data_IF_279765575168
#
_entry.id   IF_279765575168
#
_cell.length_a   1.000
_cell.length_b   1.000
_cell.length_c   1.000
_cell.angle_alpha   90.00
_cell.angle_beta   90.00
_cell.angle_gamma   90.00
#
_symmetry.space_group_name_H-M   'P 1'
#
loop_
_entity.id
_entity.type
_entity.pdbx_description
1 polymer ?
#
# COMPACT_ATOMS: atom_id res chain seq x y z
N UNK A 1 -6.87 0.60 -11.32
CA UNK A 1 -6.33 1.51 -9.76
C UNK A 1 -7.58 1.71 -8.86
N UNK A 2 -8.60 2.23 -9.75
CA UNK A 2 -9.52 2.87 -8.49
C UNK A 2 -10.42 0.99 -7.97
N UNK A 3 -9.91 -0.11 -9.08
CA UNK A 3 -10.81 -1.14 -8.72
C UNK A 3 -9.64 -1.91 -7.49
N UNK A 4 -8.44 -1.24 -7.03
CA UNK A 4 -7.39 -1.74 -6.54
C UNK A 4 -7.80 -1.06 -5.01
N UNK A 5 -7.94 0.23 -5.11
CA UNK A 5 -8.97 1.22 -3.83
C UNK A 5 -10.17 0.23 -3.49
N UNK A 6 -10.75 0.32 -4.14
CA UNK A 6 -12.24 -0.68 -3.66
C UNK A 6 -11.73 -2.16 -3.31
N UNK A 7 -10.63 -3.03 -3.85
CA UNK A 7 -10.58 -4.23 -3.78
C UNK A 7 -9.91 -3.90 -2.67
N UNK A 8 -8.86 -2.96 -2.02
CA UNK A 8 -8.52 -2.57 -0.61
C UNK A 8 -9.50 -2.53 0.50
N UNK A 9 -10.37 -1.51 0.11
CA UNK A 9 -11.28 -1.64 1.34
C UNK A 9 -12.99 -2.30 1.35
N UNK A 10 -12.84 -3.47 0.15
CA UNK A 10 -13.72 -4.19 0.82
C UNK A 10 -12.94 -5.64 1.27
N UNK A 11 -11.68 -5.57 1.09
CA UNK A 11 -11.07 -6.91 1.92
C UNK A 11 -10.48 -6.49 3.12
N UNK A 12 -10.67 -5.04 3.46
CA UNK A 12 -10.67 -4.71 4.99
C UNK A 12 -9.65 -4.94 5.76
N UNK A 13 -9.52 -4.90 6.94
CA UNK A 13 -8.10 -4.96 8.03
C UNK A 13 -8.34 -6.42 7.97
N UNK A 14 -7.30 -6.99 8.49
CA UNK A 14 -7.00 -8.34 8.71
C UNK A 14 -6.68 -8.06 10.56
N UNK A 15 -7.06 -9.47 11.09
CA UNK A 15 -6.86 -9.58 12.87
C UNK A 15 -5.94 -8.96 12.94
N UNK A 16 -5.93 -8.32 14.27
CA UNK A 16 -4.67 -8.02 14.80
C UNK A 16 -3.58 -6.62 13.85
N UNK A 17 -4.39 -6.33 13.06
CA UNK A 17 -3.62 -4.89 12.11
C UNK A 17 -5.54 -3.69 12.08
N UNK A 18 -4.31 -2.56 11.62
CA UNK A 18 -5.09 -1.79 11.48
C UNK A 18 -5.94 -1.46 10.22
N UNK A 19 -7.11 -0.89 10.15
CA UNK A 19 -7.64 -0.79 9.49
C UNK A 19 -7.34 0.18 8.23
N UNK A 20 -7.68 -0.21 6.49
CA UNK A 20 -7.16 0.52 5.73
C UNK A 20 -7.58 1.90 5.19
N UNK A 21 -7.03 3.02 5.72
CA UNK A 21 -7.79 4.39 5.68
C UNK A 21 -7.30 4.66 3.97
N UNK A 22 -8.27 5.40 3.24
CA UNK A 22 -7.82 6.21 2.04
C UNK A 22 -8.34 7.78 2.51
N UNK A 23 -7.05 8.43 1.99
CA UNK A 23 -7.58 9.68 1.76
C UNK A 23 -7.42 10.35 0.42
N UNK A 24 -8.35 11.25 0.06
CA UNK A 24 -8.76 11.31 -1.03
C UNK A 24 -8.80 12.95 -1.01
N UNK A 25 -7.79 13.60 -1.76
CA UNK A 25 -6.96 15.07 -2.34
C UNK A 25 -8.08 15.34 -3.18
N UNK A 26 -8.29 16.46 -3.16
CA UNK A 26 -8.83 17.47 -4.49
C UNK A 26 -8.55 18.86 -4.03
N UNK A 27 -9.29 19.48 -5.19
CA UNK A 27 -8.89 21.25 -5.09
C UNK A 27 -10.08 21.72 -5.02
N UNK A 28 -10.50 23.11 -4.68
CA UNK A 28 -11.94 24.10 -5.46
C UNK A 28 -11.55 24.01 -6.79
N UNK A 29 -10.44 24.35 -7.27
CA UNK A 29 -10.83 24.30 -8.93
C UNK A 29 -10.84 22.91 -9.13
N UNK A 30 -10.61 21.61 -9.31
CA UNK A 30 -10.82 20.57 -9.46
C UNK A 30 -12.09 19.99 -8.12
N UNK A 31 -13.13 20.46 -7.67
CA UNK A 31 -13.89 19.03 -6.76
C UNK A 31 -14.39 17.99 -8.01
N UNK A 32 -13.55 17.15 -8.10
CA UNK A 32 -13.40 16.04 -8.72
C UNK A 32 -13.70 15.12 -8.04
N UNK A 33 -13.04 15.28 -6.49
CA UNK A 33 -13.03 14.04 -5.14
C UNK A 33 -14.44 13.67 -4.77
N UNK A 34 -15.64 14.96 -5.04
CA UNK A 34 -16.93 14.63 -4.15
C UNK A 34 -17.08 13.40 -5.19
N UNK A 35 -17.21 13.35 -6.85
CA UNK A 35 -17.31 12.18 -7.94
C UNK A 35 -16.87 11.09 -7.26
N UNK A 36 -15.31 10.99 -6.92
CA UNK A 36 -14.66 9.88 -6.55
C UNK A 36 -15.06 9.18 -5.30
N UNK A 37 -15.25 9.96 -4.39
CA UNK A 37 -15.62 9.62 -3.01
C UNK A 37 -17.31 8.91 -3.63
N UNK A 38 -18.40 9.64 -3.80
CA UNK A 38 -19.28 8.74 -4.33
C UNK A 38 -19.28 7.47 -5.25
N UNK A 39 -18.36 7.33 -6.46
CA UNK A 39 -17.49 6.15 -6.81
C UNK A 39 -17.67 5.34 -5.67
N UNK A 40 -16.32 5.35 -5.12
CA UNK A 40 -15.98 4.72 -4.19
C UNK A 40 -17.10 3.97 -3.13
N UNK A 41 -17.94 5.02 -3.01
CA UNK A 41 -18.58 4.31 -1.47
C UNK A 41 -19.99 3.93 -2.50
N UNK A 42 -20.78 3.97 -3.45
CA UNK A 42 -21.56 3.09 -4.37
C UNK A 42 -20.48 1.53 -4.66
N UNK A 43 -19.45 1.63 -4.78
CA UNK A 43 -18.80 0.30 -5.24
C UNK A 43 -18.70 -0.67 -3.99
N UNK A 44 -18.03 -0.27 -2.63
CA UNK A 44 -18.24 -0.32 -1.61
C UNK A 44 -19.79 -0.87 -0.94
N UNK A 45 -20.45 -0.09 -1.10
CA UNK A 45 -22.06 -0.67 -0.81
C UNK A 45 -22.54 -1.39 -1.86
N UNK A 46 -21.81 -2.01 -3.02
CA UNK A 46 -22.13 -2.97 -3.66
C UNK A 46 -21.41 -4.32 -3.21
N UNK A 47 -20.37 -3.96 -2.98
CA UNK A 47 -19.93 -5.08 -2.91
C UNK A 47 -20.08 -5.84 -1.14
N UNK A 48 -20.59 -5.13 -0.37
CA UNK A 48 -21.19 -5.37 1.01
C UNK A 48 -22.44 -6.22 0.78
N UNK A 49 -23.28 -5.29 -0.16
CA UNK A 49 -24.88 -6.36 -0.49
C UNK A 49 -24.31 -7.43 -1.12
N UNK A 50 -23.29 -7.83 -1.71
CA UNK A 50 -23.25 -9.16 -2.48
C UNK A 50 -22.48 -9.62 -1.15
N UNK A 51 -21.83 -9.29 -0.64
CA UNK A 51 -21.28 -10.46 1.08
C UNK A 51 -19.86 -10.58 0.73
N UNK A 52 -19.28 -9.72 -0.37
CA UNK A 52 -18.05 -9.80 -1.09
C UNK A 52 -17.02 -8.93 -0.42
N UNK A 53 -17.36 -8.16 0.63
CA UNK A 53 -16.82 -7.41 1.91
C UNK A 53 -16.66 -7.82 2.86
N UNK A 54 -15.81 -7.47 3.64
CA UNK A 54 -15.67 -7.51 4.91
C UNK A 54 -16.46 -6.96 6.05
N UNK A 55 -16.77 -5.66 5.62
CA UNK A 55 -17.77 -4.74 6.16
C UNK A 55 -18.99 -5.56 6.02
N UNK A 56 -20.06 -5.73 7.12
CA UNK A 56 -21.45 -5.98 7.04
C UNK A 56 -21.96 -4.35 7.10
N UNK A 57 -21.50 -3.62 6.89
CA UNK A 57 -22.36 -1.94 6.54
C UNK A 57 -21.30 -1.05 6.86
N UNK A 58 -21.52 0.09 6.05
CA UNK A 58 -21.26 1.58 6.25
C UNK A 58 -21.83 2.49 7.54
N UNK A 59 -21.22 3.31 8.51
CA UNK A 59 -21.42 4.44 8.83
C UNK A 59 -20.79 5.61 8.11
N UNK A 60 -21.87 6.48 7.43
CA UNK A 60 -21.52 7.74 6.77
C UNK A 60 -21.76 9.07 7.50
N UNK A 61 -20.70 9.81 7.63
CA UNK A 61 -20.59 11.26 8.87
C UNK A 61 -20.87 11.92 7.29
N UNK A 62 -22.02 12.75 7.47
CA UNK A 62 -22.05 13.26 6.36
C UNK A 62 -22.38 15.21 6.66
N UNK A 63 -21.09 15.41 6.12
CA UNK A 63 -20.77 16.94 6.80
C UNK A 63 -20.58 17.97 5.84
N UNK A 64 -20.44 17.44 4.73
CA UNK A 64 -21.03 18.74 3.11
C UNK A 64 -21.77 18.79 2.59
N UNK A 65 -22.83 17.77 2.61
CA UNK A 65 -23.89 17.71 2.32
C UNK A 65 -24.89 16.47 3.18
N UNK A 66 -26.63 17.19 2.70
CA UNK A 66 -27.30 16.76 3.49
C UNK A 66 -27.65 14.92 3.20
N UNK A 67 -28.11 14.44 4.06
CA UNK A 67 -28.26 12.97 4.20
C UNK A 67 -29.34 12.31 3.19
N UNK A 68 -30.08 13.44 2.47
CA UNK A 68 -30.93 13.39 1.70
C UNK A 68 -30.14 13.08 0.20
N UNK A 69 -29.14 13.87 0.04
CA UNK A 69 -28.61 13.80 -1.11
C UNK A 69 -27.68 12.53 -1.38
N UNK A 70 -27.20 11.54 -0.73
CA UNK A 70 -26.77 10.59 -0.55
C UNK A 70 -28.13 8.84 -0.29
N UNK A 71 -29.52 9.10 -0.22
CA UNK A 71 -30.28 8.89 -0.36
C UNK A 71 -31.14 8.51 -1.75
N UNK A 72 -30.45 10.07 -2.57
CA UNK A 72 -30.82 9.83 -3.83
C UNK A 72 -29.68 9.44 -4.81
N UNK A 73 -28.26 9.29 -4.30
CA UNK A 73 -27.52 8.85 -5.24
C UNK A 73 -27.63 7.43 -5.13
N UNK A 74 -27.68 6.78 -3.91
CA UNK A 74 -27.70 5.31 -3.67
C UNK A 74 -29.21 5.05 -4.34
N UNK A 75 -30.52 5.42 -4.37
CA UNK A 75 -31.57 5.17 -5.18
C UNK A 75 -30.98 4.99 -6.48
N UNK A 76 -30.23 6.59 -7.37
CA UNK A 76 -29.84 6.12 -9.08
C UNK A 76 -29.28 5.32 -8.92
N UNK A 77 -28.15 4.80 -8.14
CA UNK A 77 -27.27 3.63 -8.31
C UNK A 77 -27.73 2.36 -8.34
N UNK A 78 -29.42 2.01 -7.63
CA UNK A 78 -30.39 1.14 -7.91
C UNK A 78 -30.05 0.32 -7.21
N UNK A 79 -29.74 0.96 -5.81
CA UNK A 79 -29.93 0.43 -4.44
C UNK A 79 -31.48 0.18 -3.77
N UNK A 80 -31.87 -0.27 -3.10
CA UNK A 80 -33.11 -0.65 -2.52
C UNK A 80 -32.78 0.24 -0.89
N UNK A 81 -33.35 1.50 -0.78
CA UNK A 81 -32.90 2.39 -0.34
C UNK A 81 -33.74 1.93 1.31
N UNK A 82 -34.85 1.21 1.28
CA UNK A 82 -36.21 0.83 1.92
C UNK A 82 -35.32 -0.09 2.92
N UNK A 83 -34.58 -1.01 2.76
CA UNK A 83 -33.64 -2.41 3.00
C UNK A 83 -32.42 -1.61 3.65
N UNK A 84 -32.25 -0.38 2.91
CA UNK A 84 -30.97 0.76 3.60
C UNK A 84 -30.79 0.21 5.33
N UNK A 85 -31.72 0.60 6.07
CA UNK A 85 -31.40 0.77 7.71
C UNK A 85 -30.78 -0.80 8.12
N UNK A 86 -30.18 -1.78 7.85
CA UNK A 86 -29.69 -3.27 8.03
C UNK A 86 -27.97 -2.84 7.90
N UNK A 87 -27.46 -1.94 6.94
CA UNK A 87 -26.13 -2.24 6.14
C UNK A 87 -25.66 -0.72 6.16
N UNK A 88 -26.60 0.30 6.38
CA UNK A 88 -26.28 1.73 6.07
C UNK A 88 -26.57 2.70 7.44
N UNK A 89 -25.90 3.38 8.39
CA UNK A 89 -26.60 4.25 9.04
C UNK A 89 -25.37 5.76 8.87
N UNK A 90 -26.44 6.82 8.83
CA UNK A 90 -25.77 8.20 8.48
C UNK A 90 -25.84 8.93 9.67
N UNK A 91 -24.52 9.43 9.97
CA UNK A 91 -24.54 10.34 11.33
C UNK A 91 -24.42 11.89 10.25
N UNK A 92 -25.99 12.62 10.55
CA UNK A 92 -26.19 13.65 9.97
C UNK A 92 -25.34 15.12 10.91
N UNK A 93 -23.84 15.07 10.45
CA UNK A 93 -23.47 16.53 10.82
C UNK A 93 -23.33 17.69 9.88
N UNK A 94 -24.45 18.09 8.90
CA UNK A 94 -24.80 18.72 8.03
C UNK A 94 -26.02 19.72 8.77
N UNK A 95 -26.81 18.99 8.93
CA UNK A 95 -28.13 20.29 9.28
C UNK A 95 -28.09 20.76 10.26
N UNK A 96 -27.48 20.37 11.53
CA UNK A 96 -26.65 21.34 12.64
C UNK A 96 -25.34 20.70 13.53
N UNK A 97 -24.37 21.25 12.88
CA UNK A 97 -23.13 20.64 13.10
C UNK A 97 -22.65 21.47 14.53
N UNK A 98 -23.23 22.55 15.35
CA UNK A 98 -23.32 22.62 16.46
C UNK A 98 -23.85 22.61 17.09
N UNK A 99 -25.34 20.87 17.09
CA UNK A 99 -26.05 21.50 17.98
C UNK A 99 -27.01 22.60 18.61
N UNK A 100 -27.09 23.56 17.30
CA UNK A 100 -27.75 25.03 17.98
C UNK A 100 -29.23 24.32 18.30
N UNK A 101 -29.85 23.83 17.50
CA UNK A 101 -31.66 23.12 16.96
C UNK A 101 -32.13 22.39 17.95
N UNK A 102 -30.62 21.46 18.88
CA UNK A 102 -30.77 20.43 20.00
C UNK A 102 -31.47 21.55 21.13
N UNK A 103 -29.99 22.36 21.15
CA UNK A 103 -30.30 23.77 22.41
C UNK A 103 -31.20 24.59 22.35
N UNK A 104 -31.95 24.47 21.27
CA UNK A 104 -33.22 25.45 21.46
C UNK A 104 -34.35 24.87 21.52
N UNK A 105 -34.23 23.47 21.35
CA UNK A 105 -35.40 22.82 21.64
C UNK A 105 -35.46 22.28 23.25
N UNK A 106 -34.32 22.19 23.91
CA UNK A 106 -34.45 21.78 25.29
C UNK A 106 -34.77 23.30 26.46
N UNK A 107 -34.11 24.67 25.41
CA UNK A 107 -35.44 25.53 25.83
C UNK A 107 -36.39 25.72 25.29
N UNK A 108 -37.32 24.58 24.73
CA UNK A 108 -38.60 24.67 24.62
C UNK A 108 -39.27 25.56 23.65
N UNK A 109 -38.49 26.35 22.90
CA UNK A 109 -38.43 27.11 21.27
C UNK A 109 -38.87 26.55 20.08
N UNK A 110 -38.28 25.39 19.71
CA UNK A 110 -39.12 24.97 18.12
C UNK A 110 -39.66 23.80 18.58
N UNK A 111 -40.20 23.13 17.56
CA UNK A 111 -41.14 22.03 17.85
C UNK A 111 -39.60 20.58 16.79
N UNK A 112 -39.76 19.65 16.96
CA UNK A 112 -39.21 19.04 15.86
C UNK A 112 -38.79 18.96 14.61
N UNK A 113 -38.49 19.70 13.69
CA UNK A 113 -38.46 19.50 12.29
C UNK A 113 -37.94 18.33 11.63
N UNK A 114 -37.90 17.44 11.97
CA UNK A 114 -37.00 16.01 11.21
C UNK A 114 -38.58 15.45 10.92
N UNK A 115 -38.30 15.57 9.60
CA UNK A 115 -39.56 14.70 8.56
C UNK A 115 -38.83 13.61 8.52
N UNK A 116 -39.20 12.50 8.48
CA UNK A 116 -38.97 11.11 8.18
C UNK A 116 -38.50 10.97 7.27
N UNK A 117 -36.87 10.96 7.44
CA UNK A 117 -35.68 10.71 5.97
C UNK A 117 -36.03 9.23 5.59
N UNK A 118 -35.75 8.88 4.63
CA UNK A 118 -35.85 7.93 4.25
C UNK A 118 -34.75 6.99 4.58
N UNK A 119 -33.24 7.36 5.36
CA UNK A 119 -32.35 6.84 5.89
C UNK A 119 -32.78 6.85 7.51
N UNK A 120 -32.06 5.81 7.97
CA UNK A 120 -31.74 5.96 9.88
C UNK A 120 -30.65 7.30 9.67
N UNK A 121 -30.74 8.02 10.06
CA UNK A 121 -30.31 8.93 10.57
C UNK A 121 -30.17 9.63 11.93
N UNK A 122 -28.72 9.52 12.78
CA UNK A 122 -28.79 10.03 13.78
C UNK A 122 -28.12 11.73 13.68
N UNK A 123 -29.10 12.20 14.95
CA UNK A 123 -28.26 13.94 14.67
C UNK A 123 -26.97 14.13 15.46
N UNK A 124 -26.17 14.72 14.86
CA UNK A 124 -24.66 14.92 15.01
C UNK A 124 -24.94 16.16 16.63
N UNK A 125 -24.28 15.83 17.93
CA UNK A 125 -25.02 16.71 18.63
C UNK A 125 -24.58 17.79 18.59
N UNK A 126 -23.20 17.96 18.66
CA UNK A 126 -22.01 19.03 18.81
C UNK A 126 -20.34 18.63 18.03
N UNK A 127 -20.56 18.99 16.77
CA UNK A 127 -18.72 18.98 16.15
C UNK A 127 -17.53 19.10 17.22
N UNK A 128 -17.34 19.93 17.85
CA UNK A 128 -16.36 20.48 19.11
C UNK A 128 -16.32 19.34 19.75
N UNK A 129 -17.04 18.36 20.24
CA UNK A 129 -16.98 17.42 20.96
C UNK A 129 -16.79 16.28 19.89
N UNK A 130 -15.46 15.96 19.41
CA UNK A 130 -15.71 15.28 18.66
C UNK A 130 -15.12 13.94 19.75
N UNK A 131 -14.57 13.80 20.72
CA UNK A 131 -14.75 12.25 21.37
C UNK A 131 -16.29 11.44 21.21
N UNK A 132 -17.19 12.35 21.24
CA UNK A 132 -18.75 12.27 21.10
C UNK A 132 -19.06 11.88 20.12
N UNK A 133 -18.43 12.40 19.25
CA UNK A 133 -18.67 12.33 17.58
C UNK A 133 -18.22 10.54 17.60
N UNK A 134 -17.01 10.71 17.80
CA UNK A 134 -16.26 8.99 17.66
C UNK A 134 -16.82 7.81 18.41
N UNK A 135 -17.51 8.24 19.57
CA UNK A 135 -18.71 7.71 20.34
C UNK A 135 -19.71 7.20 19.15
N UNK A 136 -20.29 7.96 19.02
CA UNK A 136 -21.84 8.05 17.75
C UNK A 136 -21.17 7.03 17.08
N UNK A 137 -19.93 7.32 16.26
CA UNK A 137 -19.80 6.43 14.46
C UNK A 137 -19.64 4.98 15.49
N UNK A 138 -19.13 4.85 16.76
CA UNK A 138 -18.99 3.41 16.90
C UNK A 138 -19.86 3.41 17.64
N UNK A 139 -20.99 3.52 18.26
CA UNK A 139 -22.48 2.94 18.67
C UNK A 139 -23.23 2.88 17.66
N UNK A 140 -23.24 3.61 16.51
CA UNK A 140 -24.11 3.22 15.13
C UNK A 140 -23.26 2.29 14.36
N UNK A 141 -22.15 1.87 14.52
CA UNK A 141 -21.23 0.83 13.78
C UNK A 141 -21.85 -0.33 13.95
N UNK A 142 -21.82 -0.45 16.11
CA UNK A 142 -22.46 -1.64 16.89
C UNK A 142 -23.59 -2.21 16.31
N UNK A 143 -24.61 -1.04 16.14
CA UNK A 143 -25.97 -1.46 15.81
C UNK A 143 -25.68 -2.11 14.31
N UNK A 144 -25.15 -1.79 13.25
CA UNK A 144 -25.04 -2.45 12.23
C UNK A 144 -24.23 -4.05 12.51
N UNK A 145 -23.19 -4.32 13.18
CA UNK A 145 -22.57 -5.25 13.29
C UNK A 145 -23.13 -6.59 14.20
N UNK A 146 -24.79 -6.06 14.67
CA UNK A 146 -25.17 -7.00 15.64
C UNK A 146 -24.27 -7.44 17.17
N UNK A 147 -24.46 -8.37 17.92
CA UNK A 147 -23.31 -8.67 18.83
C UNK A 147 -22.56 -9.83 18.33
N UNK A 148 -21.81 -9.66 17.31
CA UNK A 148 -20.77 -10.61 16.59
C UNK A 148 -19.25 -10.49 16.20
N UNK A 149 -18.62 -11.34 15.54
CA UNK A 149 -17.64 -10.88 15.20
C UNK A 149 -17.46 -9.98 13.67
N UNK A 150 -18.75 -9.14 13.68
CA UNK A 150 -18.63 -8.23 12.11
C UNK A 150 -17.75 -7.19 12.36
N UNK A 151 -17.46 -6.68 11.45
CA UNK A 151 -17.03 -5.21 10.92
C UNK A 151 -17.87 -4.18 10.34
N UNK A 152 -17.57 -3.15 10.31
CA UNK A 152 -17.97 -2.64 9.74
C UNK A 152 -17.31 -1.23 8.92
N UNK A 153 -17.11 -0.70 7.85
CA UNK A 153 -16.63 0.76 7.11
C UNK A 153 -17.50 2.23 7.41
N UNK A 154 -16.21 2.91 7.48
CA UNK A 154 -16.15 4.45 8.09
C UNK A 154 -16.01 5.38 6.86
N UNK A 155 -17.03 5.80 6.33
CA UNK A 155 -16.86 6.92 5.30
C UNK A 155 -17.20 8.34 5.74
N UNK A 156 -16.49 9.25 5.71
CA UNK A 156 -16.32 10.33 6.36
C UNK A 156 -16.57 11.71 5.01
N UNK A 157 -17.59 12.12 4.56
CA UNK A 157 -17.70 12.96 3.50
C UNK A 157 -16.60 13.70 3.02
N UNK A 158 -16.42 14.97 4.05
CA UNK A 158 -15.57 15.80 4.02
C UNK A 158 -14.63 16.24 4.77
N UNK A 159 -13.19 16.12 5.35
CA UNK A 159 -13.10 16.32 6.44
C UNK A 159 -12.29 17.65 7.05
N UNK A 160 -12.65 18.72 5.72
CA UNK A 160 -12.46 20.06 6.04
C UNK A 160 -13.69 20.42 6.70
N UNK A 161 -14.41 20.16 6.85
CA UNK A 161 -15.46 20.61 7.56
C UNK A 161 -15.57 20.79 9.08
N UNK A 162 -14.67 19.50 9.84
CA UNK A 162 -14.25 19.19 11.16
C UNK A 162 -13.15 19.94 11.52
N UNK A 163 -11.98 20.12 10.31
CA UNK A 163 -10.82 21.36 10.66
C UNK A 163 -11.25 22.59 10.63
N UNK A 164 -12.44 23.34 10.61
CA UNK A 164 -13.36 24.68 10.56
C UNK A 164 -14.00 24.43 12.23
N UNK A 165 -14.30 23.53 12.95
CA UNK A 165 -14.32 23.38 14.33
C UNK A 165 -13.72 23.04 15.31
N UNK A 166 -12.61 21.80 14.90
CA UNK A 166 -11.76 21.19 15.81
C UNK A 166 -10.23 21.25 15.28
N UNK A 167 -9.42 21.35 16.22
CA UNK A 167 -7.90 21.32 15.69
C UNK A 167 -7.48 20.04 15.08
N UNK A 168 -6.34 20.19 14.56
CA UNK A 168 -5.80 18.62 13.70
C UNK A 168 -5.21 17.62 14.51
N UNK A 169 -4.94 18.14 15.84
CA UNK A 169 -4.06 16.78 16.66
C UNK A 169 -5.39 15.55 17.16
N UNK A 170 -6.61 16.78 17.14
CA UNK A 170 -7.57 16.29 17.48
C UNK A 170 -8.37 15.44 16.26
N UNK A 171 -8.61 15.32 15.27
CA UNK A 171 -8.52 14.56 14.31
C UNK A 171 -7.58 13.82 13.78
N UNK A 172 -6.14 14.31 14.39
CA UNK A 172 -5.60 12.74 13.91
C UNK A 172 -5.42 11.44 14.86
N UNK A 173 -6.15 11.89 16.37
CA UNK A 173 -6.51 11.11 17.90
C UNK A 173 -7.62 10.21 17.37
N UNK A 174 -9.02 10.71 16.59
CA UNK A 174 -10.00 9.77 16.32
C UNK A 174 -9.66 9.29 15.01
N UNK A 175 -8.82 9.92 13.76
CA UNK A 175 -8.60 8.82 12.78
C UNK A 175 -8.00 7.74 13.36
N UNK A 176 -6.87 7.86 13.88
CA UNK A 176 -6.21 6.79 14.56
C UNK A 176 -7.04 5.69 15.72
N UNK A 177 -7.66 6.46 16.19
CA UNK A 177 -8.67 5.48 17.34
C UNK A 177 -9.42 4.82 16.48
N UNK A 178 -9.81 4.95 15.39
CA UNK A 178 -11.13 4.54 14.31
C UNK A 178 -9.92 3.38 13.25
N UNK A 179 -8.97 3.96 13.43
CA UNK A 179 -8.15 2.69 12.71
C UNK A 179 -7.35 1.94 12.95
N UNK A 180 -7.23 1.82 14.88
CA UNK A 180 -7.21 0.98 15.79
C UNK A 180 -7.80 0.24 16.39
N UNK A 181 -9.13 0.51 15.90
CA UNK A 181 -10.85 -0.04 16.29
C UNK A 181 -10.98 -1.40 15.76
N UNK A 182 -10.97 -2.46 16.43
CA UNK A 182 -11.31 -4.16 16.25
C UNK A 182 -12.61 -4.24 15.24
N UNK A 183 -13.46 -3.49 15.72
CA UNK A 183 -14.43 -4.01 14.51
C UNK A 183 -14.84 -3.07 13.49
N UNK A 184 -14.10 -1.61 13.04
CA UNK A 184 -13.76 -1.13 11.83
C UNK A 184 -12.92 -2.21 10.45
N UNK A 185 -13.59 -1.84 9.73
CA UNK A 185 -12.94 -2.74 8.29
C UNK A 185 -12.11 -1.57 7.50
N UNK A 186 -12.61 -0.51 7.64
CA UNK A 186 -12.20 0.49 6.53
C UNK A 186 -12.31 1.51 6.52
N UNK A 187 -11.59 2.27 6.77
CA UNK A 187 -11.74 4.28 6.39
C UNK A 187 -11.73 4.68 5.24
N UNK A 188 -12.58 5.56 4.59
CA UNK A 188 -12.32 6.67 3.51
C UNK A 188 -12.44 7.73 3.94
N UNK A 189 -12.19 9.15 3.23
CA UNK A 189 -12.12 10.46 3.46
C UNK A 189 -12.09 11.18 3.01
N UNK A 190 -12.82 12.29 2.49
CA UNK A 190 -12.43 13.33 1.48
C UNK A 190 -11.53 14.76 1.76
N UNK A 191 -10.70 15.24 1.94
CA UNK A 191 -10.01 16.66 2.26
C UNK A 191 -9.59 17.72 1.20
N UNK A 192 -9.86 18.74 0.99
CA UNK A 192 -9.99 20.31 0.03
C UNK A 192 -8.84 20.56 0.59
N UNK A 193 -7.45 20.29 -0.46
CA UNK A 193 -6.25 20.73 0.42
C UNK A 193 -6.00 22.01 0.23
N UNK A 194 -6.29 22.71 -0.75
CA UNK A 194 -6.21 24.20 -0.46
C UNK A 194 -6.86 25.22 -0.05
N UNK A 195 -8.06 24.04 0.89
CA UNK A 195 -8.44 24.85 2.21
C UNK A 195 -7.16 24.80 3.39
N UNK A 196 -6.26 23.85 3.87
CA UNK A 196 -5.34 23.85 4.41
C UNK A 196 -4.01 23.91 5.00
N UNK A 197 -3.72 24.43 5.44
CA UNK A 197 -1.82 24.32 5.75
C UNK A 197 -1.48 23.29 5.11
N UNK A 198 -0.07 22.88 4.41
CA UNK A 198 0.14 21.60 3.76
C UNK A 198 0.68 20.89 5.11
N UNK A 199 1.14 20.80 6.28
CA UNK A 199 0.83 20.15 7.28
C UNK A 199 -0.25 19.64 7.58
N UNK A 200 -1.46 19.44 7.11
CA UNK A 200 -2.64 19.02 7.62
C UNK A 200 -2.73 18.10 6.51
N UNK A 201 -2.14 18.17 5.32
CA UNK A 201 -2.57 17.27 4.17
C UNK A 201 -1.46 15.99 4.30
N UNK A 202 -0.37 16.75 5.08
CA UNK A 202 0.74 15.25 4.87
C UNK A 202 0.51 14.99 6.13
N UNK A 203 -0.02 15.21 7.80
CA UNK A 203 -0.25 14.25 8.50
C UNK A 203 -1.54 13.56 8.45
N UNK A 204 -2.83 13.63 7.31
CA UNK A 204 -3.58 12.77 6.94
C UNK A 204 -3.07 11.89 5.78
N UNK A 205 -2.20 12.48 5.09
CA UNK A 205 -1.14 11.26 4.02
C UNK A 205 -0.71 10.28 5.13
N UNK A 206 0.34 10.69 6.69
CA UNK A 206 1.19 9.94 7.17
C UNK A 206 0.19 8.95 7.49
N UNK A 207 -1.24 9.12 8.31
CA UNK A 207 -2.16 8.58 8.96
C UNK A 207 -2.54 7.53 7.66
N UNK A 208 -2.82 7.73 6.72
CA UNK A 208 -3.43 7.06 5.60
C UNK A 208 -2.42 5.76 5.16
N UNK A 209 -2.80 4.54 4.78
CA UNK A 209 -2.86 3.61 4.24
C UNK A 209 -2.83 3.63 2.76
N UNK A 210 -3.52 4.70 2.06
CA UNK A 210 -3.32 4.83 0.85
C UNK A 210 -4.12 6.36 0.54
N UNK A 211 -3.74 6.84 -0.06
CA UNK A 211 -3.56 8.13 -0.94
C UNK A 211 -3.80 8.45 -2.02
N UNK A 212 -4.88 8.97 -2.42
CA UNK A 212 -5.21 9.99 -4.04
C UNK A 212 -5.42 10.60 -4.13
N UNK A 213 -4.35 11.32 -5.11
CA UNK A 213 -4.62 13.10 -5.63
C UNK A 213 -5.48 13.28 -6.64
N UNK A 214 -6.87 14.33 -6.86
CA UNK A 214 -7.20 14.87 -7.92
C UNK A 214 -6.57 15.35 -8.39
N UNK A 215 -5.87 15.93 -9.58
CA UNK A 215 -5.23 16.87 -10.51
C UNK A 215 -6.84 16.97 -11.69
N UNK A 216 -6.63 18.55 -11.97
CA UNK A 216 -6.89 18.92 -13.49
C UNK A 216 -5.68 18.53 -14.27
N UNK A 217 -6.83 18.16 -15.52
CA UNK A 217 -5.97 18.17 -16.87
C UNK A 217 -5.93 19.62 -17.49
N UNK A 218 -5.40 20.48 -17.28
CA UNK A 218 -4.74 21.33 -18.42
C UNK A 218 -4.11 20.77 -19.38
N UNK A 219 -5.17 20.75 -20.37
CA UNK A 219 -4.69 20.55 -21.99
C UNK A 219 -3.90 22.22 -22.22
N UNK A 220 -2.88 22.57 -21.75
CA UNK A 220 -1.94 23.42 -22.73
C UNK A 220 -2.38 23.04 -24.16
N UNK A 221 -2.36 23.90 -25.02
CA UNK A 221 -2.81 23.55 -26.66
C UNK A 221 -1.60 23.77 -26.98
N UNK A 222 -0.29 23.12 -26.67
CA UNK A 222 0.77 23.51 -27.57
C UNK A 222 0.67 23.71 -29.06
N UNK A 223 0.28 24.99 -29.70
CA UNK A 223 0.63 25.87 -31.08
C UNK A 223 -0.92 24.74 -31.98
N UNK A 224 -1.42 24.21 -31.65
CA UNK A 224 -2.17 23.20 -32.51
C UNK A 224 -3.87 23.90 -32.29
N UNK A 225 -4.14 24.89 -33.41
CA UNK A 225 -5.28 25.31 -33.60
C UNK A 225 -6.42 24.43 -34.29
N UNK A 226 -7.36 23.64 -33.61
CA UNK A 226 -8.26 22.88 -34.23
C UNK A 226 -8.95 22.98 -34.23
N UNK A 227 -10.24 23.23 -35.23
CA UNK A 227 -11.60 23.38 -35.05
C UNK A 227 -12.54 22.27 -34.41
N UNK A 228 -13.16 22.21 -33.35
CA UNK A 228 -14.04 21.91 -33.12
C UNK A 228 -14.82 22.17 -31.73
N UNK A 229 -16.10 23.18 -31.77
CA UNK A 229 -16.64 23.61 -29.99
C UNK A 229 -15.93 23.50 -29.14
N UNK A 230 -15.21 24.40 -28.78
CA UNK A 230 -14.36 24.36 -27.23
C UNK A 230 -15.43 25.01 -26.17
N UNK A 231 -16.14 24.27 -25.23
CA UNK A 231 -16.68 24.35 -24.00
C UNK A 231 -15.47 24.79 -23.58
N UNK A 232 -16.25 26.26 -22.73
CA UNK A 232 -15.22 27.01 -22.12
C UNK A 232 -14.26 26.00 -20.62
N UNK A 233 -12.86 26.51 -20.95
CA UNK A 233 -11.68 25.95 -20.40
C UNK A 233 -12.10 25.34 -18.84
N UNK A 234 -13.28 26.20 -18.48
CA UNK A 234 -13.85 25.84 -16.82
C UNK A 234 -14.12 24.73 -17.04
N UNK A 235 -15.25 24.35 -17.47
CA UNK A 235 -16.03 22.86 -17.84
C UNK A 235 -15.25 21.78 -18.18
N UNK A 236 -13.78 21.91 -19.21
CA UNK A 236 -12.95 20.73 -19.55
C UNK A 236 -12.34 20.17 -18.48
N UNK A 237 -12.33 21.07 -16.81
CA UNK A 237 -11.62 20.51 -15.48
C UNK A 237 -12.68 19.73 -14.85
N UNK A 238 -13.35 20.26 -14.80
CA UNK A 238 -15.30 19.29 -14.15
C UNK A 238 -15.77 18.13 -14.97
N UNK A 239 -14.66 17.85 -16.19
CA UNK A 239 -15.25 16.34 -16.76
C UNK A 239 -13.86 15.90 -16.94
N UNK A 240 -13.32 15.91 -16.75
CA UNK A 240 -11.14 15.18 -16.83
C UNK A 240 -10.49 15.40 -15.88
N UNK A 241 -9.99 14.79 -15.02
CA UNK A 241 -9.03 15.35 -14.03
C UNK A 241 -8.02 13.58 -14.22
N UNK A 242 -6.52 14.00 -13.65
CA UNK A 242 -5.54 12.84 -13.62
C UNK A 242 -6.05 12.24 -12.08
N UNK A 243 -6.12 10.61 -11.98
CA UNK A 243 -5.88 10.77 -10.59
C UNK A 243 -4.61 9.89 -9.95
N UNK A 244 -3.80 10.43 -9.24
CA UNK A 244 -2.47 9.80 -8.76
C UNK A 244 -2.80 9.03 -7.63
N UNK A 245 -2.72 7.73 -7.27
CA UNK A 245 -3.06 6.52 -6.22
C UNK A 245 -1.72 6.57 -5.86
N UNK A 246 -1.14 6.41 -4.13
CA UNK A 246 -0.49 6.08 -3.22
C UNK A 246 -0.95 5.01 -2.55
N UNK A 247 -0.23 3.56 -2.71
CA UNK A 247 -0.20 2.53 -1.86
C UNK A 247 0.95 2.32 -0.79
N UNK A 248 0.92 2.63 0.68
CA UNK A 248 1.80 2.31 1.56
C UNK A 248 1.39 0.87 1.64
N UNK A 249 2.51 -0.09 1.63
CA UNK A 249 2.54 -1.39 1.78
C UNK A 249 3.26 -1.43 3.26
N UNK A 250 3.07 -2.59 4.03
CA UNK A 250 3.74 -2.42 5.16
C UNK A 250 5.14 -3.03 5.69
N UNK A 251 5.91 -3.29 4.49
CA UNK A 251 7.48 -2.91 4.29
C UNK A 251 7.96 -1.38 3.78
N UNK A 252 7.12 -0.86 4.08
CA UNK A 252 7.39 0.49 4.15
C UNK A 252 7.07 0.69 2.43
N UNK A 253 7.34 -0.17 1.88
CA UNK A 253 7.66 0.07 -0.27
C UNK A 253 6.24 0.97 -0.35
N UNK A 254 6.07 2.04 -1.11
CA UNK A 254 5.59 2.62 -1.34
C UNK A 254 5.22 2.81 -3.13
N UNK A 255 3.83 1.46 -3.26
CA UNK A 255 3.48 1.31 -5.18
C UNK A 255 2.58 2.73 -5.32
N UNK A 256 2.65 3.71 -6.44
CA UNK A 256 2.66 4.63 -6.98
C UNK A 256 1.76 4.39 -8.42
N UNK A 257 0.45 5.04 -8.70
CA UNK A 257 -0.30 4.59 -9.94
C UNK A 257 -1.08 5.95 -10.59
N UNK A 258 -0.83 5.89 -11.55
CA UNK A 258 -1.99 6.88 -12.59
C UNK A 258 -2.92 6.65 -13.53
N UNK A 259 -4.01 7.31 -13.51
CA UNK A 259 -5.18 6.79 -13.87
C UNK A 259 -5.80 8.15 -14.56
N UNK A 260 -6.92 8.17 -15.33
CA UNK A 260 -7.68 9.44 -16.31
C UNK A 260 -8.67 9.19 -15.65
N UNK A 261 -9.45 10.08 -15.00
CA UNK A 261 -10.65 10.39 -15.22
C UNK A 261 -11.69 11.07 -15.78
N UNK A 262 -12.83 10.44 -16.13
CA UNK A 262 -13.64 11.25 -16.95
C UNK A 262 -15.01 10.93 -16.02
N UNK A 263 -15.52 12.31 -16.00
CA UNK A 263 -17.29 12.39 -15.39
C UNK A 263 -18.35 12.67 -16.56
N UNK A 264 -19.16 11.29 -16.57
CA UNK A 264 -19.62 11.36 -17.59
C UNK A 264 -21.23 11.43 -16.78
N UNK A 265 -22.45 12.25 -17.08
CA UNK A 265 -23.51 12.13 -16.08
C UNK A 265 -23.12 12.42 -14.98
N UNK A 266 -23.91 11.20 -14.30
CA UNK A 266 -24.16 10.78 -12.45
C UNK A 266 -22.97 10.06 -12.41
N UNK A 267 -21.68 9.67 -12.85
CA UNK A 267 -20.85 8.37 -12.73
C UNK A 267 -19.15 8.93 -13.16
N UNK A 268 -18.15 7.86 -12.75
CA UNK A 268 -17.07 8.40 -13.79
C UNK A 268 -16.85 7.02 -13.96
N UNK A 269 -16.12 7.02 -15.63
CA UNK A 269 -15.60 6.64 -16.00
C UNK A 269 -13.75 6.76 -15.56
N UNK A 270 -13.32 5.58 -15.09
CA UNK A 270 -11.82 5.64 -15.08
C UNK A 270 -10.81 4.90 -16.19
N UNK A 271 -10.37 5.51 -17.10
CA UNK A 271 -9.00 4.98 -18.30
C UNK A 271 -7.89 5.05 -17.71
N UNK A 272 -7.46 3.68 -17.87
CA UNK A 272 -5.94 4.05 -17.83
C UNK A 272 -5.35 4.84 -18.76
N UNK A 273 -3.80 5.86 -17.97
CA UNK A 273 -3.34 6.81 -19.01
C UNK A 273 -3.15 5.72 -19.71
N UNK A 274 -3.39 5.80 -21.30
CA UNK A 274 -2.34 4.82 -22.62
C UNK A 274 -0.97 5.98 -22.58
N UNK A 275 0.22 5.00 -22.29
CA UNK A 275 1.41 6.18 -22.40
C UNK A 275 1.97 5.73 -23.76
N UNK A 276 1.31 7.64 -24.37
CA UNK A 276 1.74 8.43 -25.09
C UNK A 276 3.03 8.51 -24.67
N UNK A 277 3.15 9.01 -23.38
CA UNK A 277 4.60 9.45 -23.10
C UNK A 277 5.69 8.23 -22.53
N UNK A 278 6.17 7.54 -23.40
CA UNK A 278 6.72 6.23 -23.14
C UNK A 278 8.39 6.44 -22.93
N UNK A 279 8.54 7.62 -22.04
CA UNK A 279 10.24 8.25 -21.63
C UNK A 279 10.25 8.25 -20.46
N UNK A 280 9.42 8.53 -19.14
CA UNK A 280 9.80 9.04 -17.85
C UNK A 280 9.49 7.93 -17.01
N UNK A 281 8.52 6.41 -17.43
CA UNK A 281 8.90 5.64 -15.82
C UNK A 281 9.76 4.54 -15.68
N UNK A 282 10.59 3.99 -16.94
CA UNK A 282 11.52 2.79 -17.27
C UNK A 282 13.03 3.18 -16.72
N UNK A 283 13.34 4.35 -16.63
CA UNK A 283 14.47 4.50 -15.95
C UNK A 283 14.77 5.69 -14.84
N UNK A 284 14.59 4.56 -13.57
CA UNK A 284 14.63 4.91 -12.09
C UNK A 284 15.38 3.51 -11.84
N UNK A 285 15.85 2.88 -12.41
CA UNK A 285 16.63 1.28 -11.76
C UNK A 285 18.09 1.72 -12.53
N UNK A 286 19.25 2.17 -12.37
CA UNK A 286 20.12 2.10 -13.30
C UNK A 286 20.08 0.32 -13.69
N UNK A 287 20.02 0.30 -15.50
CA UNK A 287 20.29 -0.85 -16.19
C UNK A 287 21.88 -0.79 -16.12
N UNK A 288 22.16 -1.76 -14.86
CA UNK A 288 23.65 -2.46 -15.48
C UNK A 288 23.78 -3.51 -16.23
N UNK A 289 23.36 -3.24 -17.28
CA UNK A 289 23.81 -4.35 -18.23
C UNK A 289 24.91 -4.98 -18.45
N UNK A 290 25.42 -5.39 -17.47
CA UNK A 290 26.55 -6.36 -17.67
C UNK A 290 26.88 -7.28 -18.86
N UNK A 291 27.39 -6.55 -20.04
CA UNK A 291 27.92 -7.37 -20.99
C UNK A 291 28.94 -8.68 -20.70
N UNK A 292 28.73 -9.44 -20.12
CA UNK A 292 29.67 -11.02 -19.79
C UNK A 292 29.74 -11.64 -21.42
N UNK A 293 29.67 -11.11 -22.70
CA UNK A 293 30.13 -11.46 -23.29
C UNK A 293 31.30 -10.53 -24.04
N UNK A 294 32.45 -11.02 -23.82
CA UNK A 294 34.37 -10.95 -24.09
C UNK A 294 33.51 -10.46 -25.72
N UNK A 295 34.28 -9.60 -26.21
CA UNK A 295 34.28 -8.74 -27.63
C UNK A 295 35.92 -10.13 -28.08
N UNK A 296 35.06 -10.40 -29.37
CA UNK A 296 36.13 -10.91 -30.09
C UNK A 296 37.71 -10.85 -29.74
N UNK A 297 38.13 -9.65 -29.78
CA UNK A 297 39.24 -8.99 -29.41
C UNK A 297 39.37 -8.88 -27.66
N UNK A 298 38.91 -8.95 -27.08
CA UNK A 298 39.43 -9.14 -25.94
C UNK A 298 39.16 -10.61 -25.52
N UNK A 299 38.65 -11.44 -26.30
CA UNK A 299 39.29 -12.93 -25.63
C UNK A 299 40.55 -13.23 -26.83
N UNK A 300 40.87 -12.97 -27.89
CA UNK A 300 42.56 -13.03 -28.17
C UNK A 300 43.24 -12.62 -27.19
N UNK A 301 42.50 -11.05 -26.91
CA UNK A 301 43.89 -10.63 -25.40
C UNK A 301 43.99 -10.93 -24.33
N UNK A 302 42.85 -12.17 -23.87
CA UNK A 302 43.05 -13.02 -22.89
C UNK A 302 43.59 -14.11 -23.07
N UNK A 303 43.44 -14.44 -24.22
CA UNK A 303 43.86 -15.67 -24.50
C UNK A 303 46.24 -16.07 -24.39
N UNK A 304 46.38 -14.33 -24.66
CA UNK A 304 48.14 -13.93 -24.99
C UNK A 304 48.69 -13.71 -23.54
N UNK A 305 47.38 -13.29 -22.68
CA UNK A 305 48.48 -12.85 -21.30
C UNK A 305 48.40 -14.72 -20.69
N UNK A 306 50.28 -14.39 -20.77
CA UNK A 306 50.56 -15.14 -19.68
C UNK A 306 50.37 -14.90 -18.36
N UNK A 307 50.33 -16.25 -17.88
CA UNK A 307 49.37 -16.33 -16.30
C UNK A 307 50.85 -16.80 -15.71
N UNK A 308 51.22 -15.52 -14.65
CA UNK A 308 52.27 -15.62 -13.93
C UNK A 308 52.74 -16.89 -13.23
N UNK A 309 51.83 -18.32 -13.12
CA UNK A 309 52.32 -19.32 -13.06
C UNK A 309 51.53 -20.50 -13.46
N UNK A 310 51.95 -20.33 -15.10
CA UNK A 310 51.87 -21.12 -16.12
C UNK A 310 53.49 -21.56 -16.61
N UNK A 311 53.80 -22.41 -16.04
CA UNK A 311 55.11 -22.98 -16.14
C UNK A 311 55.61 -23.48 -17.54
N UNK A 312 56.59 -22.64 -18.27
CA UNK A 312 56.91 -22.65 -19.27
C UNK A 312 58.12 -24.64 -19.30
N UNK A 313 57.21 -25.62 -18.81
CA UNK A 313 57.71 -26.96 -19.04
C UNK A 313 57.84 -27.27 -20.38
N UNK A 314 58.94 -27.99 -20.65
CA UNK A 314 58.90 -28.73 -21.54
C UNK A 314 58.24 -29.85 -22.59
N UNK A 315 56.83 -29.91 -21.92
CA UNK A 315 55.86 -30.60 -22.53
C UNK A 315 55.58 -32.00 -22.22
N UNK A 316 56.08 -32.03 -20.75
CA UNK A 316 55.88 -33.34 -20.04
C UNK A 316 54.61 -33.01 -19.19
N UNK A 317 53.76 -34.47 -19.08
CA UNK A 317 52.25 -33.53 -18.09
C UNK A 317 52.94 -33.81 -16.54
N UNK A 318 52.24 -32.79 -16.41
CA UNK A 318 52.74 -32.48 -14.94
C UNK A 318 52.11 -33.88 -13.75
N UNK A 319 52.69 -34.21 -12.82
CA UNK A 319 52.77 -35.55 -11.96
C UNK A 319 52.33 -34.67 -10.80
N UNK A 320 51.62 -34.02 -10.47
CA UNK A 320 50.92 -33.29 -9.65
C UNK A 320 50.62 -34.04 -8.24
N UNK A 321 51.02 -34.42 -7.58
CA UNK A 321 50.38 -35.43 -6.15
C UNK A 321 49.42 -34.69 -5.42
N UNK A 322 48.10 -35.20 -5.73
CA UNK A 322 46.78 -34.93 -4.88
C UNK A 322 46.01 -35.94 -3.66
N UNK A 323 47.54 -36.37 -3.30
CA UNK A 323 47.08 -37.20 -2.08
C UNK A 323 46.04 -38.64 -2.18
N UNK A 324 45.95 -38.69 -3.81
CA UNK A 324 45.16 -39.89 -4.29
C UNK A 324 45.95 -40.91 -4.79
N UNK A 325 45.85 -42.20 -4.62
CA UNK A 325 46.74 -43.42 -5.30
C UNK A 325 46.39 -43.28 -7.01
N UNK A 326 46.78 -43.25 -7.55
CA UNK A 326 46.80 -43.21 -9.14
C UNK A 326 46.38 -44.57 -9.32
N UNK A 327 45.49 -45.07 -10.29
CA UNK A 327 44.56 -46.45 -10.89
C UNK A 327 45.68 -47.24 -11.41
N UNK A 328 47.05 -46.95 -11.90
CA UNK A 328 47.40 -47.78 -12.89
C UNK A 328 49.14 -48.36 -12.00
N UNK A 329 48.98 -48.28 -10.15
CA UNK A 329 49.65 -49.43 -10.08
C UNK A 329 49.08 -50.46 -9.27
N UNK A 330 48.12 -50.78 -9.25
CA UNK A 330 47.43 -52.66 -8.79
C UNK A 330 47.68 -53.20 -9.76
N UNK A 331 48.52 -53.00 -11.18
CA UNK A 331 48.95 -54.66 -11.58
C UNK A 331 49.96 -55.24 -11.11
N UNK A 332 50.93 -54.24 -10.70
CA UNK A 332 52.04 -55.22 -10.10
C UNK A 332 52.57 -54.84 -8.73
N UNK A 333 52.25 -55.87 -7.88
CA UNK A 333 52.76 -56.39 -7.09
C UNK A 333 52.54 -57.39 -6.23
N UNK A 334 51.28 -58.17 -6.59
CA UNK A 334 51.45 -59.67 -6.15
C UNK A 334 52.14 -60.72 -6.38
N UNK A 335 53.43 -60.16 -5.99
CA UNK A 335 54.78 -61.60 -5.55
C UNK A 335 55.72 -60.53 -5.54
N UNK A 336 56.20 -60.44 -3.79
CA UNK A 336 56.84 -61.40 -3.49
C UNK A 336 57.01 -60.86 -1.86
N UNK A 337 57.13 -62.21 -1.25
CA UNK A 337 57.33 -62.48 0.25
C UNK A 337 58.36 -62.76 0.74
N UNK A 338 59.04 -62.20 1.91
CA UNK A 338 59.79 -62.25 2.76
C UNK A 338 61.37 -61.45 3.39
N UNK A 339 61.28 -60.97 4.37
CA UNK A 339 62.14 -60.86 5.02
C UNK A 339 63.48 -59.93 5.37
N UNK A 340 63.81 -59.57 6.46
CA UNK A 340 65.14 -59.14 7.52
C UNK A 340 65.29 -57.41 7.25
N UNK A 341 65.23 -57.06 8.16
CA UNK A 341 65.76 -55.49 8.73
C UNK A 341 67.44 -56.30 8.68
N UNK A 342 68.60 -55.38 8.87
CA UNK A 342 68.91 -53.77 9.04
C UNK A 342 69.86 -53.34 8.08
N UNK A 343 70.81 -51.69 8.62
CA UNK A 343 71.51 -51.26 7.89
C UNK A 343 71.40 -50.72 6.52
N UNK A 344 71.83 -49.65 6.47
CA UNK A 344 72.58 -48.49 6.24
C UNK A 344 72.68 -47.05 5.57
N UNK A 345 72.16 -45.97 6.33
CA UNK A 345 72.47 -44.92 5.76
C UNK A 345 72.49 -44.46 4.03
N UNK A 346 71.81 -43.83 3.29
CA UNK A 346 72.07 -42.19 3.16
C UNK A 346 70.70 -40.98 3.08
N UNK A 347 71.33 -40.14 3.73
CA UNK A 347 70.10 -38.71 3.75
C UNK A 347 69.73 -38.55 2.68
N UNK A 348 68.59 -39.15 2.55
CA UNK A 348 67.57 -38.33 1.59
C UNK A 348 66.17 -37.27 2.45
N UNK A 349 66.46 -36.09 2.69
CA UNK A 349 65.45 -35.25 3.44
C UNK A 349 64.16 -35.06 2.98
N UNK A 350 63.06 -36.51 3.11
CA UNK A 350 61.56 -36.27 3.33
C UNK A 350 61.56 -35.28 4.09
N UNK A 351 61.18 -34.54 4.18
CA UNK A 351 60.64 -33.56 5.44
C UNK A 351 59.42 -34.24 5.65
N UNK A 352 59.63 -35.00 6.93
CA UNK A 352 57.98 -35.81 7.50
C UNK A 352 57.63 -34.58 7.93
N UNK A 353 56.35 -33.76 7.86
CA UNK A 353 55.50 -33.32 8.96
C UNK A 353 54.97 -34.43 10.12
N UNK A 354 55.07 -34.52 11.35
CA UNK A 354 55.00 -34.67 12.61
C UNK A 354 54.12 -33.89 12.83
N UNK A 355 52.53 -34.13 12.85
CA UNK A 355 51.44 -33.11 13.79
C UNK A 355 51.12 -34.08 15.28
N UNK A 356 51.67 -33.34 15.97
CA UNK A 356 51.40 -33.29 17.76
C UNK A 356 49.84 -32.66 17.93
N UNK A 357 49.27 -33.31 18.35
CA UNK A 357 47.87 -32.56 18.88
C UNK A 357 48.62 -32.55 20.59
N UNK A 358 48.11 -31.32 20.99
CA UNK A 358 48.30 -30.69 22.22
C UNK A 358 47.55 -30.59 23.11
N UNK A 359 46.24 -31.54 22.98
CA UNK A 359 45.28 -31.59 24.19
C UNK A 359 44.44 -32.90 23.50
N UNK A 360 44.08 -33.83 24.15
CA UNK A 360 43.24 -34.91 23.65
C UNK A 360 41.68 -34.49 24.07
N UNK A 361 41.13 -32.90 24.57
CA UNK A 361 40.58 -32.63 25.43
C UNK A 361 39.12 -31.65 24.81
N UNK A 362 39.62 -31.48 23.25
CA UNK A 362 38.56 -30.30 22.35
C UNK A 362 37.35 -31.14 21.94
N UNK A 363 36.30 -31.48 22.01
CA UNK A 363 35.28 -32.14 21.09
C UNK A 363 35.24 -31.35 19.47
N UNK A 364 34.89 -32.17 18.71
CA UNK A 364 34.83 -31.61 17.50
C UNK A 364 33.42 -30.84 17.78
N UNK A 365 33.85 -29.19 16.53
CA UNK A 365 32.95 -28.24 16.72
C UNK A 365 31.75 -28.49 16.36
N UNK A 366 30.93 -27.75 16.88
CA UNK A 366 29.44 -27.63 16.90
C UNK A 366 29.39 -26.50 15.39
N UNK A 367 28.72 -26.94 14.40
CA UNK A 367 28.06 -26.39 13.33
C UNK A 367 27.50 -24.69 14.06
N UNK A 368 27.69 -24.12 14.36
CA UNK A 368 27.41 -22.50 15.16
C UNK A 368 27.47 -21.70 13.40
N UNK A 369 26.01 -21.66 13.45
CA UNK A 369 25.76 -20.77 11.95
C UNK A 369 25.78 -19.12 12.18
N UNK A 370 26.85 -18.41 11.77
CA UNK A 370 27.12 -17.07 11.94
C UNK A 370 26.23 -15.90 11.70
N UNK A 371 24.53 -16.34 12.01
CA UNK A 371 23.56 -15.65 11.64
C UNK A 371 22.78 -14.95 12.85
N UNK A 372 22.90 -15.37 13.99
CA UNK A 372 22.35 -14.78 15.24
C UNK A 372 21.89 -13.73 15.69
N UNK A 373 23.32 -13.01 15.39
CA UNK A 373 23.31 -11.22 15.64
C UNK A 373 22.59 -10.09 15.14
N UNK A 374 21.67 -10.43 14.25
CA UNK A 374 21.21 -9.10 13.89
C UNK A 374 19.45 -8.89 15.09
N UNK A 375 19.77 -8.44 16.14
CA UNK A 375 19.20 -7.21 16.25
C UNK A 375 19.22 -5.87 15.55
N UNK A 376 17.99 -5.41 14.86
CA UNK A 376 17.76 -3.57 14.43
C UNK A 376 15.90 -3.98 15.06
#
# INVERSE_FOLDING_TARGET
MAETICRALRDGAFEGEHAPALTIKDTIDTPLGSFVFNHILTQLTSNILAGKSQARGVVLVALSRPPSFYAELLKNKGFDVSSSSKWLRVLDCYSDPLGWKNKLMERGTVRNPYEETLLKTSLCKNLKELDKVLSSIIELGKEIVEEGKGRFAVAIDSVSEILRHSSLPSIARILSHLHSHDQVSCIFCLLHVDLHEAKVAATLEYLSTMHADVEPIVQRTNGQRNTSEDLPMVEQSFKRGKFHVRFKRRNGRVRAMREELYVEGSGIKITEVSSEDGITAQSLVPKVQFNLDLSEKERLDRAKVVLPFEHQGTGKPIQIYDGRKSLNESENEEKQASVEKPQTTEDSGRGEIIYFRDSDDEMPDSDEDPDDDLDI
#
